data_IF_313435503427
#
_entry.id   IF_313435503427
#
_cell.length_a   1.000
_cell.length_b   1.000
_cell.length_c   1.000
_cell.angle_alpha   90.00
_cell.angle_beta   90.00
_cell.angle_gamma   90.00
#
_symmetry.space_group_name_H-M   'P 1'
#
loop_
_entity.id
_entity.type
_entity.pdbx_description
1 polymer ?
#
# COMPACT_ATOMS: atom_id res chain seq x y z
N UNK A 1 15.17 6.90 33.50
CA UNK A 1 14.18 6.52 32.22
C UNK A 1 14.64 5.26 31.45
N UNK A 2 13.55 4.52 30.92
CA UNK A 2 13.32 3.47 30.08
C UNK A 2 13.89 4.16 28.85
N UNK A 3 14.49 3.44 28.05
CA UNK A 3 15.31 3.81 26.79
C UNK A 3 14.01 3.45 26.09
N UNK A 4 13.91 4.28 25.01
CA UNK A 4 12.76 4.62 24.00
C UNK A 4 13.22 2.92 23.36
N UNK A 5 12.11 2.32 22.74
CA UNK A 5 12.95 1.48 21.25
C UNK A 5 12.29 2.13 20.28
N UNK A 6 13.42 1.84 19.17
CA UNK A 6 13.50 2.39 17.84
C UNK A 6 12.46 1.40 17.05
N UNK A 7 11.06 2.07 16.42
CA UNK A 7 10.86 2.00 14.79
C UNK A 7 11.52 2.68 13.82
N UNK A 8 12.46 1.87 13.36
CA UNK A 8 13.07 2.36 11.31
C UNK A 8 11.40 2.47 10.55
N UNK A 9 11.81 3.72 10.06
CA UNK A 9 10.18 3.70 8.78
C UNK A 9 10.93 3.36 7.61
N UNK A 10 11.25 3.20 6.23
CA UNK A 10 11.80 3.44 5.07
C UNK A 10 10.63 3.64 4.37
N UNK A 11 10.93 4.43 3.60
CA UNK A 11 9.54 4.93 2.76
C UNK A 11 8.86 5.80 3.49
N UNK A 12 9.35 7.04 4.60
CA UNK A 12 9.11 7.63 5.72
C UNK A 12 8.48 8.83 4.79
N UNK A 13 8.50 9.16 3.48
CA UNK A 13 8.14 10.51 2.96
C UNK A 13 6.72 10.04 1.99
N UNK A 14 6.91 8.76 2.23
CA UNK A 14 5.87 8.21 1.16
C UNK A 14 4.71 8.12 1.52
N UNK A 15 3.24 7.40 1.04
CA UNK A 15 2.02 7.16 1.66
C UNK A 15 2.18 5.82 2.66
N UNK A 16 2.54 5.08 2.65
CA UNK A 16 2.84 3.86 3.56
C UNK A 16 3.58 4.09 4.96
N UNK A 17 4.74 4.99 4.23
CA UNK A 17 5.76 4.81 5.82
C UNK A 17 5.58 6.20 6.69
N UNK A 18 4.95 7.13 5.39
CA UNK A 18 4.69 8.63 6.15
C UNK A 18 3.22 8.41 6.98
N UNK A 19 2.27 7.46 6.78
CA UNK A 19 1.23 7.21 7.88
C UNK A 19 1.70 6.32 9.16
N UNK A 20 2.54 5.84 8.81
CA UNK A 20 3.44 4.35 9.81
C UNK A 20 4.05 5.75 10.61
N UNK A 21 4.88 6.16 10.66
CA UNK A 21 5.82 7.68 11.31
C UNK A 21 4.75 8.49 11.53
N UNK A 22 3.70 8.95 11.20
CA UNK A 22 2.67 9.69 11.76
C UNK A 22 1.70 8.89 13.14
N UNK A 23 1.91 7.73 12.77
CA UNK A 23 1.37 7.11 14.38
C UNK A 23 2.36 7.11 15.49
N UNK A 24 3.57 6.59 14.98
CA UNK A 24 4.64 6.48 16.28
C UNK A 24 4.61 7.83 16.81
N UNK A 25 4.57 9.08 15.67
CA UNK A 25 5.25 10.21 16.44
C UNK A 25 3.94 10.96 17.17
N UNK A 26 2.80 10.43 16.95
CA UNK A 26 1.42 11.34 17.93
C UNK A 26 0.62 10.55 18.48
N UNK A 27 0.72 9.15 18.44
CA UNK A 27 -0.24 8.30 18.92
C UNK A 27 0.06 8.24 20.35
N UNK A 28 -1.04 8.17 21.61
CA UNK A 28 -0.40 8.70 23.14
C UNK A 28 0.24 7.14 23.65
N UNK A 29 -0.31 5.91 23.29
CA UNK A 29 0.22 4.93 23.47
C UNK A 29 2.02 4.63 23.20
N UNK A 30 2.21 4.49 21.58
CA UNK A 30 3.49 5.05 21.11
C UNK A 30 4.22 5.67 21.46
N UNK A 31 4.18 6.83 21.42
CA UNK A 31 5.21 7.97 21.08
C UNK A 31 5.96 7.88 22.93
N UNK A 32 5.44 7.21 23.83
CA UNK A 32 5.92 7.54 24.98
C UNK A 32 7.46 6.42 25.21
N UNK A 33 6.81 5.43 24.26
CA UNK A 33 7.63 4.41 24.45
C UNK A 33 9.20 4.24 22.83
N UNK A 34 8.49 4.90 22.17
CA UNK A 34 9.28 4.64 20.41
C UNK A 34 9.57 5.86 20.34
N UNK A 35 10.66 5.27 19.49
CA UNK A 35 11.49 6.58 18.34
C UNK A 35 11.28 6.43 17.09
N UNK A 36 11.04 7.37 16.32
CA UNK A 36 10.90 7.19 14.94
C UNK A 36 11.89 7.20 14.38
N UNK A 37 12.87 6.46 13.93
CA UNK A 37 13.72 6.49 12.78
C UNK A 37 13.39 6.76 11.14
N UNK A 38 13.12 7.82 11.01
CA UNK A 38 12.82 8.11 9.47
C UNK A 38 13.79 8.06 8.32
N UNK A 39 13.52 6.98 7.38
CA UNK A 39 14.74 6.94 6.43
C UNK A 39 14.14 7.45 5.05
N UNK A 40 15.04 8.06 4.24
CA UNK A 40 14.84 8.84 3.23
C UNK A 40 16.67 8.73 2.63
N UNK A 41 16.24 8.46 1.38
CA UNK A 41 17.46 9.22 0.42
C UNK A 41 17.85 10.24 0.29
N UNK A 42 17.00 11.65 0.83
CA UNK A 42 17.37 12.96 0.70
C UNK A 42 17.06 13.52 2.19
N UNK A 43 18.02 14.16 2.99
CA UNK A 43 17.72 14.44 4.11
C UNK A 43 17.15 15.70 4.11
N UNK A 44 17.84 16.69 3.37
CA UNK A 44 17.51 17.75 2.47
C UNK A 44 16.21 18.34 2.11
N UNK A 45 15.03 17.31 1.98
CA UNK A 45 14.38 17.60 1.03
C UNK A 45 12.87 18.41 2.15
N UNK A 46 11.79 19.02 2.19
CA UNK A 46 11.05 19.45 2.68
C UNK A 46 10.38 18.74 3.39
N UNK A 47 9.74 17.75 2.47
CA UNK A 47 9.71 16.27 3.52
C UNK A 47 10.08 15.50 4.63
N UNK A 48 11.47 15.14 4.30
CA UNK A 48 12.29 14.62 5.67
C UNK A 48 12.47 15.74 6.76
N UNK A 49 12.53 17.42 6.34
CA UNK A 49 12.37 18.56 7.66
C UNK A 49 11.05 18.57 8.12
N UNK A 50 10.37 18.03 7.51
CA UNK A 50 8.70 18.25 8.20
C UNK A 50 8.48 17.09 9.36
N UNK A 51 9.09 16.02 8.73
CA UNK A 51 9.22 14.72 9.92
C UNK A 51 10.25 14.32 11.47
N UNK A 52 11.20 15.41 10.28
CA UNK A 52 12.68 16.60 11.64
C UNK A 52 12.20 16.90 12.59
N UNK A 53 11.19 17.89 12.32
CA UNK A 53 10.81 18.75 13.42
C UNK A 53 8.92 18.26 13.93
N UNK A 54 8.84 17.45 13.45
CA UNK A 54 7.86 16.26 14.93
C UNK A 54 8.27 15.88 15.62
N UNK A 55 9.36 15.44 15.51
CA UNK A 55 10.35 14.60 16.00
C UNK A 55 11.25 13.48 15.59
N UNK A 56 10.74 13.20 14.53
CA UNK A 56 11.93 11.81 13.84
C UNK A 56 12.89 12.35 14.10
N UNK A 57 14.12 11.03 14.14
CA UNK A 57 15.17 10.69 13.72
C UNK A 57 15.51 10.64 12.29
N UNK A 58 15.60 11.80 11.29
CA UNK A 58 15.74 11.56 9.96
C UNK A 58 17.23 11.11 9.52
N UNK A 59 17.20 9.77 8.84
CA UNK A 59 18.79 9.14 8.26
C UNK A 59 18.84 9.03 6.92
N UNK A 60 19.91 9.56 6.42
CA UNK A 60 20.36 8.81 4.84
C UNK A 60 20.12 7.18 4.75
N UNK A 61 19.25 6.49 3.70
CA UNK A 61 19.78 5.27 3.55
C UNK A 61 19.14 5.42 1.71
N UNK A 62 20.43 4.21 1.04
CA UNK A 62 20.03 3.65 -0.49
C UNK A 62 19.46 2.31 -0.13
N UNK A 63 18.36 1.56 -0.82
CA UNK A 63 17.78 0.16 -0.98
C UNK A 63 19.05 -0.20 -1.82
N UNK A 64 19.73 0.29 -2.84
CA UNK A 64 20.54 -0.40 -3.77
C UNK A 64 21.73 -0.47 -2.60
N UNK A 65 22.55 0.04 -1.74
CA UNK A 65 23.53 0.16 -0.31
C UNK A 65 22.84 -0.66 0.62
N UNK A 66 23.31 -1.80 0.85
CA UNK A 66 23.34 -2.61 1.86
C UNK A 66 23.86 -1.92 3.16
N UNK A 67 24.98 -1.21 2.94
CA UNK A 67 25.99 -0.71 3.99
C UNK A 67 25.03 0.59 4.99
N UNK A 68 24.18 1.05 3.88
CA UNK A 68 23.78 2.55 4.57
C UNK A 68 22.42 1.81 5.38
N UNK A 69 21.88 0.88 4.50
CA UNK A 69 20.75 0.16 5.39
C UNK A 69 21.01 -0.73 6.89
N UNK A 70 22.09 -1.28 6.71
CA UNK A 70 22.70 -1.78 8.13
C UNK A 70 22.63 -0.35 9.48
N UNK A 71 23.51 0.54 9.16
CA UNK A 71 23.45 1.34 9.73
C UNK A 71 22.02 2.24 10.02
N UNK A 72 21.57 2.43 9.02
CA UNK A 72 20.08 2.41 9.72
C UNK A 72 19.13 2.16 10.15
N UNK A 73 19.47 0.47 10.44
CA UNK A 73 18.67 -0.23 11.60
C UNK A 73 19.70 -0.75 12.48
N UNK A 74 20.76 -0.06 12.82
CA UNK A 74 21.23 -0.38 13.92
C UNK A 74 20.31 -0.15 15.48
N UNK A 75 20.51 -0.84 16.35
CA UNK A 75 19.48 -0.51 17.78
C UNK A 75 18.20 -0.38 17.33
N UNK A 76 17.42 -0.55 16.46
CA UNK A 76 16.18 -0.91 15.68
C UNK A 76 15.43 -2.03 16.58
N UNK A 77 14.67 -1.44 16.93
CA UNK A 77 13.56 -3.38 18.03
C UNK A 77 12.45 -3.19 16.78
N UNK A 78 12.27 -2.59 15.87
CA UNK A 78 11.22 -2.90 14.67
C UNK A 78 11.68 -2.14 13.48
N UNK A 79 10.99 -2.88 12.27
CA UNK A 79 11.14 -1.94 10.93
C UNK A 79 10.72 -2.28 9.96
N UNK A 80 9.64 -1.36 9.82
CA UNK A 80 8.78 -1.44 8.70
C UNK A 80 9.40 -0.82 7.24
N UNK A 81 9.23 -1.87 6.52
CA UNK A 81 9.79 -2.28 5.13
C UNK A 81 8.95 -1.47 3.82
N UNK A 82 9.33 -0.76 2.94
CA UNK A 82 8.64 -0.69 1.42
C UNK A 82 9.25 -0.45 0.58
N UNK A 83 9.30 -1.08 -0.64
CA UNK A 83 9.48 -0.66 -2.07
C UNK A 83 8.85 -0.14 -2.85
N UNK A 84 9.45 0.65 -3.42
CA UNK A 84 8.45 1.12 -4.88
C UNK A 84 8.69 1.45 -6.12
N UNK A 85 7.94 -0.40 -6.48
CA UNK A 85 7.97 -0.71 -7.65
C UNK A 85 7.85 0.23 -8.66
N UNK A 86 6.88 1.28 -9.14
CA UNK A 86 6.12 1.90 -9.85
C UNK A 86 7.30 2.92 -10.24
N UNK A 87 7.97 3.02 -9.54
CA UNK A 87 9.41 4.01 -9.55
C UNK A 87 10.27 3.57 -11.33
N UNK A 88 10.56 2.36 -11.07
CA UNK A 88 10.95 2.18 -12.07
C UNK A 88 10.76 0.69 -12.98
N UNK A 89 9.50 0.28 -12.72
CA UNK A 89 8.58 -0.88 -12.89
C UNK A 89 9.92 -1.97 -13.80
N UNK A 90 10.70 -1.97 -12.54
CA UNK A 90 11.77 -3.42 -12.63
C UNK A 90 11.65 -4.11 -11.52
N UNK A 91 11.00 -5.94 -11.73
CA UNK A 91 10.77 -6.67 -10.88
C UNK A 91 12.31 -6.93 -9.98
N UNK A 92 13.24 -6.84 -11.04
CA UNK A 92 14.59 -7.32 -10.28
C UNK A 92 15.06 -6.88 -9.26
N UNK A 93 14.90 -5.49 -9.67
CA UNK A 93 15.24 -4.34 -9.12
C UNK A 93 14.74 -4.42 -7.53
N UNK A 94 13.23 -4.57 -7.68
CA UNK A 94 12.79 -4.08 -6.28
C UNK A 94 13.05 -6.30 -5.86
N UNK A 95 12.64 -7.06 -6.34
CA UNK A 95 13.67 -7.88 -5.66
C UNK A 95 15.04 -7.82 -4.79
N UNK A 96 16.02 -7.26 -5.33
CA UNK A 96 16.92 -6.98 -5.24
C UNK A 96 17.12 -5.88 -3.94
N UNK A 97 16.55 -5.08 -3.99
CA UNK A 97 16.04 -3.86 -2.83
C UNK A 97 15.41 -4.32 -1.84
N UNK A 98 14.57 -5.17 -2.04
CA UNK A 98 13.71 -6.26 -0.42
C UNK A 98 14.55 -7.14 -0.06
N UNK A 99 15.78 -7.77 -1.13
CA UNK A 99 16.52 -8.94 -0.47
C UNK A 99 17.85 -7.72 0.62
N UNK A 100 18.25 -6.71 0.07
CA UNK A 100 18.96 -5.97 0.85
C UNK A 100 18.48 -5.86 2.07
N UNK A 101 17.07 -5.22 1.94
CA UNK A 101 16.21 -4.81 3.03
C UNK A 101 16.79 -5.88 4.25
N UNK A 102 15.89 -7.08 4.06
CA UNK A 102 16.16 -8.45 4.47
C UNK A 102 17.33 -9.13 5.17
N UNK A 103 18.23 -8.45 3.98
CA UNK A 103 19.77 -9.10 4.74
C UNK A 103 20.12 -8.22 5.63
N UNK A 104 20.35 -6.32 5.82
CA UNK A 104 20.30 -5.46 6.52
C UNK A 104 19.88 -5.76 8.31
N UNK A 105 18.45 -5.77 7.95
CA UNK A 105 17.70 -6.49 9.23
C UNK A 105 18.44 -7.57 9.80
N UNK A 106 18.88 -8.59 9.18
CA UNK A 106 19.40 -9.72 9.82
C UNK A 106 20.38 -9.25 10.75
N UNK A 107 21.17 -8.86 9.79
CA UNK A 107 22.34 -8.45 10.27
C UNK A 107 22.74 -7.45 11.60
N UNK A 108 21.53 -6.46 11.30
CA UNK A 108 21.74 -5.74 12.70
C UNK A 108 20.83 -6.43 13.68
N UNK A 109 20.65 -7.45 13.45
CA UNK A 109 19.07 -7.99 14.78
C UNK A 109 18.27 -7.54 15.13
N UNK A 110 17.71 -7.31 13.88
CA UNK A 110 16.17 -6.41 13.82
C UNK A 110 15.14 -7.40 14.83
N UNK A 111 14.23 -7.40 15.67
CA UNK A 111 13.63 -8.28 16.43
C UNK A 111 12.00 -8.46 15.80
N UNK A 112 11.81 -7.23 14.96
CA UNK A 112 11.00 -7.55 14.14
C UNK A 112 10.27 -6.60 12.79
N UNK A 113 10.69 -7.18 11.87
CA UNK A 113 10.78 -6.94 10.51
C UNK A 113 9.17 -7.26 9.59
N UNK A 114 9.13 -5.76 9.61
CA UNK A 114 7.22 -5.79 8.74
C UNK A 114 7.68 -5.58 7.34
N UNK A 115 7.25 -6.38 6.45
CA UNK A 115 7.49 -6.52 5.15
C UNK A 115 6.04 -6.10 4.50
N UNK A 116 6.06 -4.57 3.49
CA UNK A 116 4.89 -4.12 2.44
C UNK A 116 4.66 -5.35 1.81
N UNK A 117 4.44 -6.41 1.66
CA UNK A 117 3.79 -7.53 0.90
C UNK A 117 2.95 -7.53 -0.09
N UNK A 118 2.64 -8.63 -1.02
CA UNK A 118 1.17 -8.76 -1.44
C UNK A 118 1.76 -10.08 -1.78
N UNK A 119 0.28 -10.83 -2.60
CA UNK A 119 0.56 -12.06 -3.18
C UNK A 119 1.48 -12.72 -4.20
N UNK A 120 2.02 -13.83 -4.24
CA UNK A 120 2.52 -14.33 -5.70
C UNK A 120 1.41 -14.73 -6.66
N UNK A 121 0.57 -13.61 -7.69
CA UNK A 121 -0.41 -13.75 -8.57
C UNK A 121 0.61 -14.87 -9.81
N UNK A 122 1.17 -15.27 -10.22
CA UNK A 122 1.71 -16.02 -10.85
C UNK A 122 1.36 -17.46 -10.47
N UNK A 123 1.96 -17.74 -9.05
CA UNK A 123 1.69 -18.30 -8.26
C UNK A 123 0.13 -18.82 -8.31
N UNK A 124 -0.81 -18.25 -7.56
CA UNK A 124 -1.98 -18.02 -7.24
C UNK A 124 -3.06 -18.54 -7.92
N UNK A 125 -2.61 -18.06 -9.45
CA UNK A 125 -3.14 -17.84 -10.82
C UNK A 125 -2.97 -19.49 -12.12
N UNK A 126 -2.00 -19.69 -10.96
CA UNK A 126 -1.17 -21.57 -12.00
C UNK A 126 -1.14 -20.91 -13.39
N UNK A 127 -0.58 -19.42 -12.96
CA UNK A 127 0.46 -19.28 -14.70
C UNK A 127 -0.57 -18.28 -15.30
N UNK A 128 -1.78 -18.50 -15.18
CA UNK A 128 -3.02 -17.84 -15.82
C UNK A 128 -2.57 -15.83 -16.03
N UNK A 129 -1.98 -15.29 -15.25
CA UNK A 129 -1.91 -13.72 -14.33
C UNK A 129 -0.35 -13.70 -14.47
N UNK A 130 0.91 -13.90 -15.33
CA UNK A 130 2.15 -14.27 -15.26
C UNK A 130 2.75 -12.86 -15.14
N UNK A 131 1.89 -11.55 -15.56
CA UNK A 131 2.47 -10.39 -15.56
C UNK A 131 2.10 -9.39 -14.32
N UNK A 132 1.54 -10.01 -13.22
CA UNK A 132 1.42 -8.99 -11.94
C UNK A 132 2.64 -8.63 -11.12
N UNK A 133 3.52 -7.95 -11.75
CA UNK A 133 5.23 -8.35 -11.41
C UNK A 133 5.54 -7.18 -9.71
N UNK A 134 4.62 -6.03 -9.76
CA UNK A 134 4.77 -5.82 -8.39
C UNK A 134 4.44 -6.39 -7.21
N UNK A 135 3.26 -7.49 -7.53
CA UNK A 135 2.63 -8.55 -7.19
C UNK A 135 3.84 -9.10 -6.51
N UNK A 136 4.37 -10.05 -7.40
CA UNK A 136 4.93 -10.83 -7.53
C UNK A 136 6.34 -10.84 -6.93
N UNK A 137 6.88 -9.57 -7.29
CA UNK A 137 8.38 -9.27 -6.58
C UNK A 137 8.31 -9.38 -4.82
N UNK A 138 7.45 -8.57 -4.13
CA UNK A 138 6.86 -8.45 -3.01
C UNK A 138 7.14 -9.62 -2.27
N UNK A 139 6.13 -10.71 -2.94
CA UNK A 139 6.15 -11.87 -2.41
C UNK A 139 7.29 -12.93 -2.78
N UNK A 140 8.00 -12.29 -3.45
CA UNK A 140 9.47 -13.20 -3.23
C UNK A 140 10.28 -12.71 -2.72
N UNK A 141 10.52 -11.50 -2.23
CA UNK A 141 11.23 -10.78 -0.63
C UNK A 141 10.35 -11.40 0.39
N UNK A 142 9.11 -11.84 0.24
CA UNK A 142 8.02 -12.34 1.41
C UNK A 142 9.10 -13.66 1.53
N UNK A 143 9.14 -14.62 0.41
CA UNK A 143 9.42 -15.92 0.68
C UNK A 143 11.35 -15.52 1.28
N UNK A 144 11.96 -14.92 0.83
CA UNK A 144 13.30 -14.72 1.12
C UNK A 144 13.67 -14.63 2.65
N UNK A 145 12.46 -13.88 3.09
CA UNK A 145 12.44 -13.39 4.12
C UNK A 145 12.08 -14.86 5.20
N UNK A 146 11.28 -15.62 4.67
CA UNK A 146 11.07 -16.59 5.42
C UNK A 146 12.20 -17.73 5.50
N UNK A 147 12.47 -17.40 4.30
CA UNK A 147 13.72 -18.37 4.22
C UNK A 147 14.80 -18.38 5.07
N UNK A 148 15.50 -17.09 5.23
CA UNK A 148 16.33 -16.92 5.92
C UNK A 148 16.18 -16.97 7.69
N UNK A 149 15.10 -16.92 7.86
CA UNK A 149 14.68 -16.69 9.24
C UNK A 149 14.60 -15.67 10.30
N UNK A 150 13.59 -15.17 9.26
CA UNK A 150 13.96 -13.26 10.14
C UNK A 150 12.63 -13.50 10.64
N UNK A 151 12.47 -12.81 12.35
CA UNK A 151 11.74 -12.29 12.74
C UNK A 151 10.67 -11.44 12.18
N UNK A 152 10.14 -11.63 11.32
CA UNK A 152 9.17 -11.14 10.42
C UNK A 152 7.48 -11.13 10.21
N UNK A 153 6.87 -10.13 9.97
CA UNK A 153 5.09 -9.70 9.45
C UNK A 153 5.37 -9.65 8.51
N UNK A 154 4.10 -9.61 7.73
CA UNK A 154 3.85 -9.46 6.36
C UNK A 154 2.61 -9.03 5.89
N UNK A 155 2.49 -7.22 5.92
CA UNK A 155 1.93 -6.36 5.56
C UNK A 155 1.08 -6.62 4.44
N UNK A 156 0.02 -7.05 4.04
CA UNK A 156 -0.52 -6.99 2.63
C UNK A 156 -1.79 -5.90 2.09
N UNK A 157 -0.79 -4.79 1.49
CA UNK A 157 -1.88 -3.61 1.57
C UNK A 157 -2.82 -4.07 0.22
N UNK A 158 -4.26 -3.48 0.45
CA UNK A 158 -4.86 -3.35 -0.31
C UNK A 158 -5.22 -2.47 -1.37
N UNK A 159 -6.07 -2.74 -1.94
CA UNK A 159 -6.13 -1.34 -3.23
C UNK A 159 -6.20 0.23 -2.89
N UNK A 160 -5.64 0.65 -3.22
CA UNK A 160 -5.85 2.41 -2.61
C UNK A 160 -6.93 3.11 -3.06
N UNK A 161 -7.88 3.71 -2.17
CA UNK A 161 -9.02 4.42 -2.23
C UNK A 161 -8.47 5.64 -3.45
N UNK A 162 -6.92 6.04 -2.62
CA UNK A 162 -6.64 7.20 -3.82
C UNK A 162 -6.43 7.30 -5.17
N UNK A 163 -6.29 6.23 -5.46
CA UNK A 163 -6.19 5.41 -6.58
C UNK A 163 -7.83 5.84 -7.76
N UNK A 164 -8.69 5.85 -6.95
CA UNK A 164 -10.35 5.65 -7.55
C UNK A 164 -10.48 7.13 -8.25
N UNK A 165 -10.70 8.37 -7.74
CA UNK A 165 -10.59 9.76 -7.95
C UNK A 165 -9.78 9.78 -9.23
N UNK A 166 -10.16 10.61 -10.15
CA UNK A 166 -9.44 10.86 -11.65
C UNK A 166 -9.18 9.59 -12.86
N UNK A 167 -8.16 8.82 -12.61
CA UNK A 167 -8.27 7.90 -13.91
C UNK A 167 -9.06 6.72 -13.45
N UNK A 168 -9.28 5.96 -12.89
CA UNK A 168 -10.62 5.43 -13.03
C UNK A 168 -12.56 5.79 -13.13
N UNK A 169 -12.18 6.66 -12.02
CA UNK A 169 -13.60 7.11 -11.70
C UNK A 169 -13.54 8.58 -11.84
N UNK A 170 -14.12 9.14 -12.83
CA UNK A 170 -13.83 10.70 -13.22
C UNK A 170 -15.36 11.17 -14.90
N UNK A 171 -15.25 12.37 -15.17
CA UNK A 171 -16.27 12.49 -15.67
C UNK A 171 -15.80 12.19 -17.28
N UNK A 172 -16.94 11.69 -17.82
CA UNK A 172 -17.15 10.97 -18.82
C UNK A 172 -18.02 11.66 -20.75
N UNK A 173 -17.15 11.93 -21.12
CA UNK A 173 -17.60 13.23 -22.09
C UNK A 173 -18.24 12.10 -23.11
N UNK A 174 -18.03 10.84 -23.16
CA UNK A 174 -19.12 10.11 -24.13
C UNK A 174 -20.07 9.80 -23.07
N UNK A 175 -20.36 9.84 -22.01
CA UNK A 175 -21.38 9.73 -21.40
C UNK A 175 -22.44 10.87 -20.37
N UNK A 176 -22.48 11.98 -21.95
CA UNK A 176 -23.08 13.09 -21.45
C UNK A 176 -22.61 13.64 -19.89
N UNK A 177 -21.21 13.75 -20.01
CA UNK A 177 -20.77 14.33 -18.81
C UNK A 177 -20.85 13.55 -17.54
N UNK A 178 -21.29 12.25 -17.51
CA UNK A 178 -21.71 11.62 -16.01
C UNK A 178 -19.97 11.39 -15.11
N UNK A 179 -20.13 10.96 -14.11
CA UNK A 179 -19.12 10.67 -13.07
C UNK A 179 -19.37 9.01 -13.58
N UNK A 180 -17.86 8.72 -14.02
CA UNK A 180 -17.94 7.27 -14.35
C UNK A 180 -16.87 6.41 -13.85
N UNK A 181 -17.19 5.33 -13.23
CA UNK A 181 -16.03 4.07 -12.71
C UNK A 181 -15.91 3.74 -13.61
N UNK A 182 -14.93 3.40 -14.43
CA UNK A 182 -14.16 2.58 -15.86
C UNK A 182 -13.42 1.50 -15.34
N UNK A 183 -13.19 0.28 -15.87
CA UNK A 183 -12.22 -0.95 -15.39
C UNK A 183 -12.78 -1.54 -16.63
N UNK A 184 -12.05 -2.79 -16.58
CA UNK A 184 -12.03 -3.86 -17.90
C UNK A 184 -12.59 -5.48 -17.35
N UNK A 185 -13.28 -5.54 -16.53
CA UNK A 185 -13.77 -6.28 -15.11
C UNK A 185 -15.18 -6.07 -15.06
N UNK A 186 -16.10 -6.96 -14.50
CA UNK A 186 -17.67 -6.25 -14.36
C UNK A 186 -17.23 -5.54 -13.18
N UNK A 187 -18.72 -4.86 -12.82
CA UNK A 187 -19.21 -4.05 -11.62
C UNK A 187 -19.12 -5.34 -10.05
N UNK A 188 -19.39 -6.31 -10.52
CA UNK A 188 -19.26 -7.70 -9.63
C UNK A 188 -17.91 -7.86 -9.42
N UNK A 189 -16.68 -7.44 -10.01
CA UNK A 189 -15.36 -7.73 -9.06
C UNK A 189 -15.25 -6.50 -7.80
N UNK A 190 -14.61 -7.08 -6.82
CA UNK A 190 -14.45 -7.07 -5.45
C UNK A 190 -12.77 -6.51 -5.28
N UNK A 191 -13.04 -5.68 -4.72
CA UNK A 191 -11.64 -4.97 -4.34
C UNK A 191 -11.65 -4.41 -2.91
N UNK A 192 -10.51 -4.64 -1.90
CA UNK A 192 -10.13 -4.57 -0.91
C UNK A 192 -9.63 -3.24 -0.96
N UNK A 193 -10.56 -1.98 -0.36
CA UNK A 193 -9.83 -1.04 -0.06
C UNK A 193 -9.79 0.06 0.83
N UNK A 194 -9.21 -0.04 0.94
CA UNK A 194 -7.87 0.88 1.44
C UNK A 194 -7.62 2.43 1.45
N UNK A 195 -7.47 3.12 2.73
CA UNK A 195 -6.93 3.89 2.91
C UNK A 195 -5.56 3.99 3.19
N UNK A 196 -4.82 4.24 2.56
CA UNK A 196 -3.34 4.05 2.56
C UNK A 196 -2.60 4.86 3.23
N UNK A 197 -3.13 6.37 3.25
CA UNK A 197 -2.03 7.68 3.83
C UNK A 197 -2.97 7.42 5.46
N UNK A 198 -4.07 6.72 5.69
CA UNK A 198 -4.95 7.25 7.16
C UNK A 198 -4.42 6.12 7.54
N UNK A 199 -4.76 5.02 7.50
CA UNK A 199 -4.72 3.46 7.80
C UNK A 199 -3.14 2.68 8.09
N UNK A 200 -2.14 2.93 7.45
CA UNK A 200 -1.24 1.81 6.90
C UNK A 200 -0.71 1.65 8.23
N UNK A 201 -0.44 3.20 9.41
CA UNK A 201 0.03 2.97 10.32
C UNK A 201 -0.53 2.62 11.50
N UNK A 202 -2.29 2.34 11.17
CA UNK A 202 -2.79 1.43 12.46
C UNK A 202 -2.26 -0.13 12.12
N UNK A 203 -2.57 -0.43 11.29
CA UNK A 203 -1.94 -1.96 10.95
C UNK A 203 -0.47 -2.30 11.70
N UNK A 204 -0.06 -1.37 11.23
CA UNK A 204 1.80 -1.62 11.46
C UNK A 204 1.58 -1.13 13.16
N UNK A 205 0.34 -0.12 13.72
CA UNK A 205 0.82 -0.27 15.67
C UNK A 205 -0.03 -1.39 16.12
N UNK A 206 -0.76 -2.02 15.80
CA UNK A 206 -1.32 -3.32 15.86
C UNK A 206 -0.38 -4.54 15.74
N UNK A 207 0.41 -4.72 14.36
CA UNK A 207 1.80 -5.62 14.48
C UNK A 207 2.58 -5.24 15.21
N UNK A 208 3.08 -4.18 15.60
CA UNK A 208 3.86 -4.07 17.10
C UNK A 208 3.45 -4.22 18.36
N UNK A 209 2.30 -3.97 18.61
CA UNK A 209 1.32 -4.22 20.08
C UNK A 209 1.26 -5.50 20.32
N UNK A 210 1.15 -6.32 19.03
CA UNK A 210 0.95 -7.99 19.19
C UNK A 210 1.76 -8.65 18.38
N UNK A 211 3.09 -8.19 18.64
CA UNK A 211 3.65 -8.81 18.08
C UNK A 211 4.16 -10.49 18.10
N UNK A 212 3.94 -10.65 19.29
CA UNK A 212 4.06 -12.88 19.39
C UNK A 212 2.85 -13.17 18.80
N UNK A 213 1.57 -12.51 18.44
CA UNK A 213 0.69 -13.29 17.63
C UNK A 213 0.58 -12.96 16.27
N UNK A 214 1.60 -12.49 15.77
CA UNK A 214 1.11 -11.70 13.80
C UNK A 214 3.01 -12.37 13.30
N UNK A 215 4.30 -12.54 14.45
CA UNK A 215 5.59 -13.26 13.87
C UNK A 215 4.90 -14.30 12.85
N UNK A 216 5.58 -14.06 11.59
CA UNK A 216 5.33 -15.38 10.35
C UNK A 216 4.07 -15.24 9.27
N UNK A 217 3.08 -14.34 10.55
CA UNK A 217 1.39 -14.02 9.51
C UNK A 217 1.63 -12.96 8.71
N UNK A 218 0.66 -13.15 8.06
CA UNK A 218 0.37 -12.17 7.13
C UNK A 218 -1.30 -11.02 7.62
N UNK A 219 -0.74 -9.71 7.87
CA UNK A 219 -1.90 -9.21 7.86
C UNK A 219 -2.37 -8.25 6.97
N UNK A 220 -3.76 -8.56 6.76
CA UNK A 220 -4.67 -7.81 5.44
C UNK A 220 -5.29 -6.53 5.55
N UNK A 221 -4.31 -5.50 4.59
CA UNK A 221 -4.49 -3.97 4.92
C UNK A 221 -5.25 -3.51 4.02
N UNK A 222 -6.81 -4.02 4.66
CA UNK A 222 -7.79 -3.54 3.68
C UNK A 222 -9.25 -2.75 4.83
N UNK A 223 -9.75 -1.93 4.39
CA UNK A 223 -10.77 -1.85 5.08
C UNK A 223 -12.36 -2.75 5.47
N UNK A 224 -12.59 -2.79 4.20
CA UNK A 224 -13.77 -3.93 3.57
C UNK A 224 -13.40 -4.08 1.98
N UNK A 225 -14.48 -5.31 1.89
CA UNK A 225 -14.37 -5.78 0.21
C UNK A 225 -15.56 -5.13 -0.38
N UNK A 226 -15.40 -3.96 -1.55
CA UNK A 226 -16.05 -3.46 -1.90
C UNK A 226 -16.92 -3.84 -3.08
N UNK A 227 -17.47 -4.18 -4.31
CA UNK A 227 -18.20 -4.36 -5.70
C UNK A 227 -17.85 -2.97 -6.06
N UNK A 228 -17.47 -3.32 -7.16
CA UNK A 228 -17.59 -1.67 -8.26
C UNK A 228 -18.58 -1.06 -7.82
N UNK A 229 -20.00 -1.84 -8.43
CA UNK A 229 -21.27 -1.16 -7.85
C UNK A 229 -21.02 -0.68 -6.53
N UNK A 230 -20.88 -1.18 -5.46
CA UNK A 230 -20.96 -0.86 -4.11
C UNK A 230 -20.18 1.00 -4.14
N UNK A 231 -19.39 0.72 -4.51
CA UNK A 231 -18.41 1.61 -4.72
C UNK A 231 -18.71 2.86 -5.54
N UNK A 232 -19.25 3.00 -6.49
CA UNK A 232 -20.17 3.81 -7.08
C UNK A 232 -21.29 4.68 -6.52
N UNK A 233 -22.08 3.55 -5.61
CA UNK A 233 -23.57 3.48 -4.76
C UNK A 233 -22.80 4.38 -3.20
N UNK A 234 -21.17 4.47 -2.97
CA UNK A 234 -20.93 4.92 -2.12
C UNK A 234 -20.57 6.39 -2.58
N UNK A 235 -20.29 6.49 -3.61
CA UNK A 235 -19.87 7.65 -4.08
C UNK A 235 -21.41 8.53 -4.48
N UNK A 236 -22.45 8.33 -5.05
CA UNK A 236 -23.55 8.67 -4.53
C UNK A 236 -24.26 9.28 -3.41
N UNK A 237 -24.20 8.25 -2.32
CA UNK A 237 -24.16 8.83 -0.99
C UNK A 237 -23.92 9.95 -0.33
N UNK A 238 -22.30 10.28 -1.12
CA UNK A 238 -21.50 11.38 -0.64
C UNK A 238 -21.86 12.08 -1.33
N UNK A 239 -22.30 12.70 -2.77
CA UNK A 239 -22.45 13.43 -3.42
C UNK A 239 -23.74 13.46 -4.14
N UNK A 240 -24.58 13.46 -3.56
CA UNK A 240 -26.32 13.67 -4.23
C UNK A 240 -26.27 13.84 -5.51
N UNK A 241 -25.99 14.96 -5.82
CA UNK A 241 -26.30 16.03 -7.19
C UNK A 241 -25.56 15.83 -8.02
N UNK A 242 -23.89 15.23 -8.00
CA UNK A 242 -23.21 14.43 -8.13
C UNK A 242 -23.30 12.98 -9.37
N UNK A 243 -23.65 12.33 -8.07
CA UNK A 243 -24.22 11.23 -8.08
C UNK A 243 -25.31 10.43 -8.85
N UNK A 244 -26.26 11.37 -9.04
CA UNK A 244 -27.28 11.02 -10.12
C UNK A 244 -27.93 10.69 -10.97
N UNK A 245 -26.76 11.02 -11.98
CA UNK A 245 -26.04 10.29 -13.22
C UNK A 245 -24.49 9.33 -13.02
N UNK A 246 -24.28 9.12 -12.07
CA UNK A 246 -22.61 8.39 -11.57
C UNK A 246 -23.41 6.84 -12.36
N UNK A 247 -22.00 6.09 -12.94
CA UNK A 247 -22.63 4.68 -13.37
C UNK A 247 -21.19 4.02 -13.69
N UNK A 248 -21.09 2.77 -13.35
CA UNK A 248 -19.88 2.10 -13.93
C UNK A 248 -20.30 1.70 -15.32
N UNK A 249 -18.87 1.52 -16.03
CA UNK A 249 -18.59 1.43 -17.46
C UNK A 249 -17.60 0.08 -17.36
N UNK A 250 -18.00 -1.26 -17.66
CA UNK A 250 -17.22 -2.18 -18.40
C UNK A 250 -16.17 -1.72 -19.15
N UNK A 251 -14.95 -1.53 -19.71
CA UNK A 251 -14.18 -1.46 -21.01
C UNK A 251 -13.88 -2.39 -21.83
N UNK A 252 -14.15 -2.61 -22.58
CA UNK A 252 -12.90 -3.37 -23.28
C UNK A 252 -11.58 -3.36 -23.18
N UNK A 253 -11.05 -4.51 -23.14
CA UNK A 253 -9.41 -4.77 -23.03
C UNK A 253 -8.53 -3.71 -23.74
N UNK A 254 -8.69 -3.83 -25.10
CA UNK A 254 -8.31 -2.79 -26.01
C UNK A 254 -8.42 -1.29 -25.68
N UNK A 255 -9.65 -1.09 -25.35
CA UNK A 255 -9.51 0.70 -24.62
C UNK A 255 -8.45 1.07 -23.47
N UNK A 256 -9.19 -0.22 -22.39
CA UNK A 256 -8.14 0.14 -21.52
C UNK A 256 -6.34 0.43 -21.44
N UNK A 257 -5.86 -0.99 -22.62
CA UNK A 257 -4.73 -0.73 -23.11
C UNK A 257 -4.03 0.71 -23.73
N UNK A 258 -4.82 0.89 -24.27
CA UNK A 258 -4.68 2.19 -25.18
C UNK A 258 -4.38 3.47 -24.22
N UNK A 259 -5.52 3.56 -23.53
CA UNK A 259 -5.72 4.43 -21.97
C UNK A 259 -4.49 4.35 -21.56
N UNK A 260 -3.92 3.16 -20.69
CA UNK A 260 -2.39 3.47 -20.55
C UNK A 260 -1.58 3.72 -21.64
N UNK A 261 -1.54 3.13 -22.32
CA UNK A 261 0.07 3.41 -23.58
C UNK A 261 -0.35 4.41 -24.30
N UNK A 262 -1.42 5.01 -24.78
CA UNK A 262 -1.35 6.50 -25.58
C UNK A 262 -1.52 6.95 -24.84
N UNK A 263 -2.24 7.29 -23.56
CA UNK A 263 -3.01 8.84 -22.61
C UNK A 263 -1.78 8.97 -22.06
N UNK A 264 -1.67 7.87 -21.07
CA UNK A 264 -0.92 7.83 -20.01
C UNK A 264 0.91 7.58 -20.70
N UNK A 265 0.90 7.31 -21.66
CA UNK A 265 2.75 6.46 -22.15
C UNK A 265 3.43 5.91 -21.34
N UNK A 266 2.61 4.75 -20.83
CA UNK A 266 3.10 3.51 -19.80
C UNK A 266 3.95 2.70 -21.19
N UNK A 267 4.90 1.94 -21.13
CA UNK A 267 5.27 0.62 -21.84
C UNK A 267 3.70 -0.24 -22.04
N UNK A 268 4.34 -1.19 -23.34
CA UNK A 268 3.05 -2.31 -23.07
C UNK A 268 3.44 -2.98 -22.15
N UNK A 269 4.03 -3.44 -21.85
CA UNK A 269 4.43 -4.52 -20.06
C UNK A 269 3.69 -4.02 -18.91
N UNK A 270 3.82 -2.37 -18.94
CA UNK A 270 3.41 -1.78 -17.66
C UNK A 270 1.77 -2.04 -18.23
N UNK A 271 1.01 -1.49 -19.07
CA UNK A 271 -0.32 -1.44 -19.30
C UNK A 271 -0.79 -3.12 -19.20
N UNK A 272 -0.03 -3.73 -19.44
CA UNK A 272 -0.14 -5.32 -19.85
C UNK A 272 -0.33 -5.65 -17.79
N UNK A 273 0.08 -5.70 -17.00
CA UNK A 273 0.81 -5.54 -15.75
C UNK A 273 -0.74 -4.76 -15.40
N UNK A 274 -0.94 -3.30 -15.36
CA UNK A 274 -1.70 -2.94 -15.10
C UNK A 274 -3.45 -4.06 -15.44
N UNK A 275 -3.79 -4.44 -16.44
CA UNK A 275 -4.81 -5.33 -17.24
C UNK A 275 -5.14 -6.73 -16.31
N UNK A 276 -3.67 -7.16 -16.05
CA UNK A 276 -3.92 -8.46 -15.29
C UNK A 276 -4.12 -8.32 -13.85
N UNK A 277 -3.78 -7.34 -13.35
CA UNK A 277 -3.91 -6.68 -11.89
C UNK A 277 -5.30 -5.96 -11.77
N UNK A 278 -6.18 -6.12 -12.91
CA UNK A 278 -7.84 -5.86 -12.83
C UNK A 278 -8.74 -6.94 -12.90
N UNK A 279 -7.88 -8.01 -13.87
CA UNK A 279 -8.14 -9.45 -13.47
C UNK A 279 -8.37 -10.47 -12.07
N UNK A 280 -7.42 -10.18 -11.59
CA UNK A 280 -7.10 -10.38 -10.10
C UNK A 280 -9.00 -10.41 -9.18
N UNK A 281 -8.81 -8.81 -9.42
CA UNK A 281 -10.33 -8.59 -8.74
C UNK A 281 -11.08 -9.60 -8.74
N UNK A 282 -11.47 -9.95 -10.01
CA UNK A 282 -12.51 -10.52 -10.39
C UNK A 282 -12.51 -12.50 -10.53
N UNK A 283 -11.14 -12.94 -11.11
CA UNK A 283 -10.76 -14.15 -10.72
C UNK A 283 -10.23 -15.23 -9.65
N UNK A 284 -9.75 -14.53 -8.91
CA UNK A 284 -9.03 -15.03 -8.01
C UNK A 284 -9.24 -14.22 -6.41
N UNK A 285 -9.75 -13.14 -6.30
CA UNK A 285 -9.71 -12.11 -5.92
C UNK A 285 -8.25 -11.82 -5.44
N UNK A 286 -8.24 -10.25 -4.43
CA UNK A 286 -7.17 -9.51 -4.39
C UNK A 286 -6.11 -10.56 -3.10
N UNK A 287 -6.92 -11.22 -2.40
CA UNK A 287 -6.14 -11.58 -1.25
C UNK A 287 -6.42 -13.36 -1.13
N UNK A 288 -6.81 -14.02 -2.68
CA UNK A 288 -7.28 -15.22 -2.60
C UNK A 288 -8.63 -15.72 -2.09
N UNK A 289 -9.14 -15.32 -1.75
CA UNK A 289 -10.47 -15.37 -0.76
C UNK A 289 -10.46 -14.80 0.64
N UNK A 290 -9.59 -15.05 1.29
CA UNK A 290 -9.22 -14.62 2.79
C UNK A 290 -10.11 -13.26 3.13
N UNK A 291 -10.41 -13.80 4.45
CA UNK A 291 -11.49 -12.93 5.37
C UNK A 291 -10.47 -12.04 5.89
N UNK A 292 -10.79 -10.55 6.33
CA UNK A 292 -10.39 -9.59 6.84
C UNK A 292 -10.00 -9.99 8.36
N UNK A 293 -11.21 -10.94 9.13
CA UNK A 293 -11.47 -10.90 10.28
C UNK A 293 -10.25 -10.82 11.35
N UNK A 294 -9.36 -12.25 11.02
CA UNK A 294 -8.52 -12.24 12.08
C UNK A 294 -7.27 -10.56 12.00
N UNK A 295 -7.31 -10.23 10.92
CA UNK A 295 -6.66 -8.98 10.53
C UNK A 295 -7.41 -7.56 12.10
N UNK A 296 -8.55 -7.97 11.26
CA UNK A 296 -9.45 -6.62 12.10
C UNK A 296 -9.44 -6.58 13.82
N UNK A 297 -9.55 -8.81 14.21
CA UNK A 297 -9.50 -8.70 15.11
C UNK A 297 -8.14 -8.03 16.22
N UNK A 298 -7.42 -7.30 15.55
CA UNK A 298 -5.82 -7.03 15.91
C UNK A 298 -5.85 -5.24 16.26
N UNK A 299 -6.93 -4.39 15.41
CA UNK A 299 -6.87 -3.18 15.40
C UNK A 299 -7.85 -2.53 16.70
N UNK A 300 -7.27 -1.56 16.78
CA UNK A 300 -8.06 -0.93 18.25
C UNK A 300 -8.42 0.26 17.45
N UNK A 301 -8.11 0.59 16.34
CA UNK A 301 -8.14 2.16 15.75
C UNK A 301 -9.36 2.11 14.78
N UNK A 302 -10.83 2.58 14.46
CA UNK A 302 -11.24 2.72 13.27
C UNK A 302 -10.83 2.92 11.99
N UNK A 303 -10.79 2.05 10.97
CA UNK A 303 -10.08 2.00 9.60
C UNK A 303 -11.28 3.07 8.61
N UNK A 304 -10.83 3.82 7.70
CA UNK A 304 -11.36 4.83 7.18
C UNK A 304 -12.54 4.02 5.90
N UNK A 305 -13.82 4.13 5.78
CA UNK A 305 -14.57 3.86 5.11
C UNK A 305 -14.24 4.79 3.76
N UNK A 306 -14.61 3.99 2.59
CA UNK A 306 -14.80 4.59 0.99
C UNK A 306 -15.52 5.86 1.40
N UNK A 307 -16.93 5.93 2.06
CA UNK A 307 -17.05 7.36 1.85
C UNK A 307 -16.75 8.51 2.67
N UNK A 308 -15.72 8.01 3.65
CA UNK A 308 -15.24 9.00 4.48
C UNK A 308 -13.85 9.26 3.95
N UNK A 309 -13.31 8.62 2.45
CA UNK A 309 -12.39 8.86 1.79
C UNK A 309 -12.68 9.79 0.88
N UNK A 310 -13.72 9.58 0.33
CA UNK A 310 -14.42 10.06 -0.71
C UNK A 310 -14.89 11.63 -0.47
N UNK A 311 -15.34 11.88 0.69
CA UNK A 311 -16.10 12.88 1.25
C UNK A 311 -14.41 14.24 1.59
N UNK A 312 -13.18 13.55 1.87
CA UNK A 312 -12.40 14.26 2.31
C UNK A 312 -11.20 14.37 1.48
N UNK A 313 -11.41 13.54 0.14
CA UNK A 313 -10.46 13.50 -0.58
C UNK A 313 -10.41 14.78 -1.79
N UNK A 314 -9.08 15.61 -2.25
CA UNK A 314 -9.49 16.84 -3.06
C UNK A 314 -9.18 15.96 -4.35
N UNK A 315 -9.36 15.30 -4.54
CA UNK A 315 -8.94 14.65 -6.00
C UNK A 315 -10.35 14.66 -7.07
N UNK A 316 -11.07 14.59 -6.77
CA UNK A 316 -12.15 14.97 -7.62
C UNK A 316 -12.70 16.55 -7.95
N UNK A 317 -11.35 17.10 -8.26
CA UNK A 317 -11.68 18.52 -8.71
C UNK A 317 -12.27 19.29 -8.24
N UNK A 318 -12.53 20.53 -8.51
CA UNK A 318 -13.21 22.09 -7.76
C UNK A 318 -14.38 21.88 -7.56
N UNK A 319 -15.29 20.89 -8.40
CA UNK A 319 -16.55 20.34 -8.51
C UNK A 319 -16.99 20.03 -7.45
N UNK A 320 -16.31 19.13 -6.36
CA UNK A 320 -16.95 18.82 -5.29
C UNK A 320 -16.62 19.01 -4.45
N UNK A 321 -15.28 19.72 -4.38
CA UNK A 321 -14.36 19.89 -3.22
C UNK A 321 -15.14 21.31 -2.43
#
# INVERSE_FOLDING_TARGET
MSTKSIITVFGATGIQGGSVAAIFLHDPKLKSGWTVRAITRDTTKESAKKLQQQGAEVVAADLNDKSTLIKAMEGASAVFAVTNYWEKCDMNLEIQQGKNLVDAAKEAGVQHFIWSSLLNITKLSKGKLPNVYHFDSKALVEEYAREVGLPATFFLAGAYMSNLPGAAFRRDAQADNAWTFSLPVSDQAVQPVFDAAADTGKFIKAAVLNRDKVLGKRLLGATDYLTHAQIVEGFKRVFPEAGKTAIYKQLPDKTFLEFWTKDQGVPDYVAQEVLENMYLFEQLGYYGGESLDETHALLEDKLTTWEEHAAKTSKWGEELN
#
